data_IF_291724907049
#
_entry.id   IF_291724907049
#
_cell.length_a   1.000
_cell.length_b   1.000
_cell.length_c   1.000
_cell.angle_alpha   90.00
_cell.angle_beta   90.00
_cell.angle_gamma   90.00
#
_symmetry.space_group_name_H-M   'P 1'
#
loop_
_entity.id
_entity.type
_entity.pdbx_description
1 polymer ?
#
# COMPACT_ATOMS: atom_id res chain seq x y z
N UNK A 1 -3.39 -15.34 5.32
CA UNK A 1 -3.01 -14.43 4.38
C UNK A 1 -3.02 -13.86 5.60
N UNK A 2 -2.01 -13.32 6.53
CA UNK A 2 -1.95 -12.31 7.51
C UNK A 2 -2.21 -10.81 6.95
N UNK A 3 -3.02 -10.32 7.12
CA UNK A 3 -3.26 -8.83 6.26
C UNK A 3 -2.02 -7.99 6.88
N UNK A 4 -1.27 -7.82 8.55
CA UNK A 4 -0.52 -7.07 9.17
C UNK A 4 0.92 -7.22 8.20
N UNK A 5 0.92 -8.80 7.53
CA UNK A 5 2.26 -8.96 7.46
C UNK A 5 2.40 -8.65 5.96
N UNK A 6 0.71 -8.86 5.14
CA UNK A 6 0.91 -8.14 4.08
C UNK A 6 1.44 -6.64 3.63
N UNK A 7 0.64 -6.04 4.51
CA UNK A 7 1.01 -4.55 4.86
C UNK A 7 2.55 -3.97 5.05
N UNK A 8 3.48 -4.91 5.97
CA UNK A 8 4.50 -4.96 6.25
C UNK A 8 5.19 -5.22 4.72
N UNK A 9 5.06 -5.81 4.09
CA UNK A 9 5.77 -6.78 3.19
C UNK A 9 5.55 -5.30 1.56
N UNK A 10 4.32 -4.79 1.24
CA UNK A 10 3.88 -3.80 0.66
C UNK A 10 4.84 -2.41 1.25
N UNK A 11 4.96 -2.42 2.35
CA UNK A 11 5.36 -0.82 2.51
C UNK A 11 7.06 -1.10 2.64
N UNK A 12 7.57 -2.30 2.83
CA UNK A 12 9.01 -2.35 2.34
C UNK A 12 9.95 -2.25 0.81
N UNK A 13 8.58 -3.04 0.01
CA UNK A 13 9.04 -2.67 -1.13
C UNK A 13 8.72 -1.38 -2.05
N UNK A 14 7.52 -0.46 -1.46
CA UNK A 14 7.70 0.92 -1.69
C UNK A 14 8.97 1.18 -1.54
N UNK A 15 9.30 1.29 -0.26
CA UNK A 15 10.65 2.43 0.39
C UNK A 15 12.17 1.45 -0.36
N UNK A 16 12.00 0.55 -0.62
CA UNK A 16 12.83 0.01 -1.81
C UNK A 16 13.15 0.73 -3.02
N UNK A 17 11.75 0.63 -3.75
CA UNK A 17 11.25 0.84 -4.91
C UNK A 17 11.96 2.59 -4.97
N UNK A 18 10.99 3.18 -4.12
CA UNK A 18 11.18 4.56 -3.75
C UNK A 18 12.77 5.29 -3.28
N UNK A 19 13.83 4.03 -2.47
CA UNK A 19 15.04 4.64 -2.60
C UNK A 19 15.80 4.03 -3.91
N UNK A 20 15.39 3.43 -4.79
CA UNK A 20 16.12 3.02 -6.12
C UNK A 20 15.68 3.93 -6.95
N UNK A 21 14.51 4.62 -6.96
CA UNK A 21 14.11 5.81 -7.87
C UNK A 21 14.92 6.78 -7.32
N UNK A 22 14.94 7.45 -6.33
CA UNK A 22 16.09 8.41 -5.60
C UNK A 22 17.46 8.31 -5.75
N UNK A 23 17.65 7.34 -6.63
CA UNK A 23 19.16 7.31 -6.91
C UNK A 23 19.29 6.81 -8.33
N UNK A 24 18.34 6.73 -9.06
CA UNK A 24 18.12 6.58 -10.48
C UNK A 24 18.72 8.14 -11.13
N UNK A 25 19.91 7.62 -12.28
CA UNK A 25 21.07 8.46 -12.84
C UNK A 25 19.79 9.38 -14.05
N UNK A 26 19.44 8.15 -15.02
CA UNK A 26 18.53 8.60 -16.54
C UNK A 26 17.11 8.49 -16.36
N UNK A 27 16.74 8.77 -17.48
CA UNK A 27 15.24 9.23 -17.66
C UNK A 27 14.76 7.97 -17.31
N UNK A 28 15.25 6.93 -18.41
CA UNK A 28 14.52 5.40 -18.33
C UNK A 28 15.07 4.95 -17.45
N UNK A 29 15.94 4.59 -16.00
CA UNK A 29 15.43 4.48 -14.54
C UNK A 29 14.80 4.90 -14.04
N UNK A 30 14.14 6.53 -14.12
CA UNK A 30 13.22 7.22 -13.47
C UNK A 30 11.85 6.36 -13.66
N UNK A 31 12.45 6.22 -14.81
CA UNK A 31 10.47 6.08 -15.79
C UNK A 31 10.32 4.71 -15.02
N UNK A 32 11.21 3.18 -15.10
CA UNK A 32 11.27 2.10 -14.41
C UNK A 32 10.70 2.19 -13.35
N UNK A 33 11.38 2.68 -12.40
CA UNK A 33 10.98 3.14 -10.74
C UNK A 33 9.77 3.43 -10.71
N UNK A 34 9.28 4.65 -11.54
CA UNK A 34 8.40 5.53 -11.30
C UNK A 34 7.06 4.38 -11.44
N UNK A 35 7.25 3.97 -12.50
CA UNK A 35 6.04 2.63 -12.39
C UNK A 35 6.01 1.73 -11.64
N UNK A 36 7.16 0.60 -11.34
CA UNK A 36 7.46 0.26 -9.59
C UNK A 36 6.37 0.85 -8.34
N UNK A 37 6.78 1.97 -8.19
CA UNK A 37 6.11 2.67 -7.55
C UNK A 37 4.64 3.05 -7.64
N UNK A 38 4.60 3.17 -9.33
CA UNK A 38 3.01 3.85 -8.83
C UNK A 38 2.15 1.87 -8.69
N UNK A 39 2.30 0.87 -8.94
CA UNK A 39 2.13 0.09 -9.39
C UNK A 39 1.48 -0.42 -7.75
N UNK A 40 2.60 -0.34 -7.11
CA UNK A 40 2.63 -0.99 -5.20
C UNK A 40 1.78 0.19 -4.61
N UNK A 41 2.04 1.69 -4.79
CA UNK A 41 0.61 2.72 -4.54
C UNK A 41 -0.70 2.07 -4.68
N UNK A 42 -0.93 1.73 -5.60
CA UNK A 42 -2.17 1.55 -6.18
C UNK A 42 -2.71 0.01 -5.23
N UNK A 43 -1.62 -1.25 -5.31
CA UNK A 43 -1.68 -1.99 -4.43
C UNK A 43 -2.08 -1.60 -3.19
N UNK A 44 -1.61 -0.87 -2.57
CA UNK A 44 -1.61 -0.24 -1.26
C UNK A 44 -3.05 0.21 -0.83
N UNK A 45 -3.55 1.21 -1.97
CA UNK A 45 -5.02 1.78 -2.16
C UNK A 45 -6.14 0.50 -2.02
N UNK A 46 -5.95 -0.56 -2.76
CA UNK A 46 -7.02 -1.50 -2.87
C UNK A 46 -6.88 -2.23 -1.45
N UNK A 47 -5.57 -2.41 -0.69
CA UNK A 47 -5.48 -2.92 0.68
C UNK A 47 -6.04 -2.01 1.63
N UNK A 48 -5.74 -0.88 1.34
CA UNK A 48 -6.25 0.37 2.44
C UNK A 48 -8.23 0.39 2.33
N UNK A 49 -8.71 0.13 0.94
CA UNK A 49 -9.77 0.19 0.54
C UNK A 49 -10.36 -1.42 1.48
N UNK A 50 -10.16 -2.38 1.15
CA UNK A 50 -10.22 -3.69 1.81
C UNK A 50 -10.61 -3.45 3.64
N UNK A 51 -9.42 -2.87 3.72
CA UNK A 51 -9.38 -2.59 5.20
C UNK A 51 -10.37 -1.74 5.81
N UNK A 52 -10.62 -0.84 4.89
CA UNK A 52 -11.72 -0.43 5.67
C UNK A 52 -13.26 -0.65 5.89
N UNK A 53 -13.28 -1.37 4.52
CA UNK A 53 -14.42 -1.85 4.69
C UNK A 53 -14.37 -3.04 5.26
N UNK A 54 -13.05 -3.66 5.90
CA UNK A 54 -13.92 -4.87 7.29
C UNK A 54 -13.91 -4.06 8.66
N UNK A 55 -13.55 -2.79 8.58
CA UNK A 55 -13.60 -2.33 10.10
C UNK A 55 -14.79 -1.88 9.86
N UNK A 56 -15.61 -1.16 8.80
CA UNK A 56 -17.03 -0.60 8.88
C UNK A 56 -18.04 -1.74 9.21
N UNK A 57 -17.92 -3.12 9.10
CA UNK A 57 -19.01 -3.79 9.13
C UNK A 57 -18.16 -4.23 11.17
N UNK A 58 -17.77 -4.15 11.81
CA UNK A 58 -17.45 -4.38 13.33
C UNK A 58 -18.02 -2.82 14.15
N UNK A 59 -17.88 -2.11 13.32
CA UNK A 59 -18.32 -0.81 14.25
C UNK A 59 -19.68 -0.18 14.17
N UNK A 60 -20.47 -0.57 13.48
CA UNK A 60 -21.91 -0.10 13.55
C UNK A 60 -22.83 -1.27 15.01
N UNK A 61 -22.40 -1.92 14.97
CA UNK A 61 -22.48 -3.10 16.16
C UNK A 61 -22.22 -2.50 17.70
N UNK A 62 -21.09 -1.75 17.62
CA UNK A 62 -20.39 -0.77 18.85
C UNK A 62 -21.83 0.08 19.19
N UNK A 63 -22.71 0.54 18.28
CA UNK A 63 -23.30 1.94 18.65
C UNK A 63 -24.80 1.48 18.19
N UNK A 64 -25.27 0.52 18.58
CA UNK A 64 -26.99 -0.38 18.83
C UNK A 64 -26.67 -0.56 19.97
N UNK A 65 -25.65 -0.42 21.05
CA UNK A 65 -26.47 0.05 22.70
C UNK A 65 -26.09 0.67 23.84
N UNK A 66 -26.62 2.24 23.09
CA UNK A 66 -26.86 3.15 23.65
C UNK A 66 -27.64 3.92 23.69
#
# INVERSE_FOLDING_TARGET
MNPDQLMDNLIKELNAALKAMSKAKTVEEKVMHSQVVKNLTESLGVFLNLASNMMGDDFDDFYEND
#
